data_IF_338982837877
#
_entry.id   IF_338982837877
#
_cell.length_a   1.000
_cell.length_b   1.000
_cell.length_c   1.000
_cell.angle_alpha   90.00
_cell.angle_beta   90.00
_cell.angle_gamma   90.00
#
_symmetry.space_group_name_H-M   'P 1'
#
loop_
_entity.id
_entity.type
_entity.pdbx_description
1 polymer ?
#
# COMPACT_ATOMS: atom_id res chain seq x y z
N UNK A 1 23.99 3.71 3.96
CA UNK A 1 23.07 3.55 2.64
C UNK A 1 21.67 2.70 3.40
N UNK A 2 20.59 3.05 3.62
CA UNK A 2 19.76 2.59 4.12
C UNK A 2 19.09 1.15 2.82
N UNK A 3 19.06 0.29 2.92
CA UNK A 3 18.78 -1.36 2.58
C UNK A 3 17.46 -0.25 1.71
N UNK A 4 17.47 -0.54 0.48
CA UNK A 4 15.91 -0.78 -0.22
C UNK A 4 15.32 -1.77 -0.07
N UNK A 5 14.09 -2.14 -0.11
CA UNK A 5 13.35 -3.26 -0.35
C UNK A 5 13.39 -3.18 -2.19
N UNK A 6 13.38 -4.42 -2.49
CA UNK A 6 13.30 -5.05 -4.14
C UNK A 6 11.63 -3.75 -4.60
N UNK A 7 10.97 -3.94 -3.46
CA UNK A 7 9.79 -2.97 -3.54
C UNK A 7 9.97 -1.46 -3.88
N UNK A 8 10.75 -0.72 -2.57
CA UNK A 8 11.20 0.42 -2.79
C UNK A 8 11.56 0.70 -4.33
N UNK A 9 12.57 -0.42 -5.11
CA UNK A 9 13.70 0.13 -5.70
C UNK A 9 12.44 0.01 -7.49
N UNK A 10 11.51 -0.89 -7.04
CA UNK A 10 10.72 -0.94 -8.81
C UNK A 10 9.68 0.31 -8.55
N UNK A 11 9.62 0.67 -7.11
CA UNK A 11 8.90 1.96 -7.15
C UNK A 11 9.65 3.20 -7.77
N UNK A 12 11.06 3.31 -7.22
CA UNK A 12 12.08 4.45 -8.03
C UNK A 12 11.99 4.43 -9.45
N UNK A 13 12.08 3.09 -9.61
CA UNK A 13 12.35 3.18 -11.18
C UNK A 13 11.71 3.32 -12.30
N UNK A 14 10.45 4.38 -11.65
CA UNK A 14 9.55 5.16 -12.64
C UNK A 14 9.86 6.25 -12.85
N UNK A 15 9.33 7.52 -13.43
CA UNK A 15 9.18 8.70 -13.67
C UNK A 15 8.21 9.26 -12.99
N UNK A 16 7.51 8.51 -12.47
CA UNK A 16 6.05 8.57 -12.30
C UNK A 16 4.77 8.70 -13.12
N UNK A 17 4.95 8.88 -14.14
CA UNK A 17 4.31 8.77 -15.76
C UNK A 17 3.59 7.90 -15.60
N UNK A 18 4.06 6.34 -15.18
CA UNK A 18 2.89 5.64 -15.92
C UNK A 18 2.15 5.05 -14.52
N UNK A 19 0.78 4.43 -14.53
CA UNK A 19 0.17 3.85 -13.00
C UNK A 19 1.37 2.87 -13.19
N UNK A 20 1.18 2.37 -11.80
CA UNK A 20 2.21 0.98 -11.34
C UNK A 20 0.44 -0.25 -10.46
N UNK A 21 1.01 -1.13 -11.04
CA UNK A 21 0.03 -2.71 -10.74
C UNK A 21 0.86 -3.22 -9.77
N UNK A 22 0.46 -3.62 -8.62
CA UNK A 22 1.29 -4.33 -7.83
C UNK A 22 0.24 -5.60 -7.47
N UNK A 23 0.72 -7.00 -7.84
CA UNK A 23 -0.07 -7.89 -7.39
C UNK A 23 0.59 -9.10 -6.42
N UNK A 24 -0.01 -9.32 -5.44
CA UNK A 24 0.08 -10.03 -4.15
C UNK A 24 -0.28 -11.42 -4.61
N UNK A 25 0.31 -12.99 -4.29
CA UNK A 25 -0.44 -14.13 -4.39
C UNK A 25 0.41 -14.59 -3.12
N UNK A 26 0.02 -13.99 -1.68
CA UNK A 26 0.53 -14.92 -0.77
C UNK A 26 -0.42 -15.99 -0.06
N UNK A 27 0.32 -17.71 0.28
CA UNK A 27 -0.66 -18.20 0.59
C UNK A 27 -0.77 -17.65 2.44
N UNK A 28 0.01 -17.16 3.43
CA UNK A 28 0.16 -16.40 4.33
C UNK A 28 -0.45 -14.95 4.07
N UNK A 29 -1.83 -14.77 5.05
CA UNK A 29 -2.28 -13.33 5.24
C UNK A 29 -1.39 -12.50 6.13
N UNK A 30 -0.27 -13.05 6.91
CA UNK A 30 0.61 -12.37 7.80
C UNK A 30 1.76 -11.53 6.28
N UNK A 31 1.66 -12.19 5.21
CA UNK A 31 3.31 -11.73 4.59
C UNK A 31 2.26 -10.68 3.53
N UNK A 32 0.91 -11.17 3.02
CA UNK A 32 0.63 -10.26 2.50
C UNK A 32 -0.23 -8.93 3.07
N UNK A 33 -0.30 -8.68 4.94
CA UNK A 33 -0.34 -7.63 5.09
C UNK A 33 0.41 -6.97 5.62
N UNK A 34 1.50 -7.07 5.94
CA UNK A 34 2.71 -6.55 5.93
C UNK A 34 3.53 -5.95 4.81
N UNK A 35 2.78 -6.98 3.26
CA UNK A 35 3.82 -6.16 2.39
C UNK A 35 2.84 -4.92 1.88
N UNK A 36 1.32 -5.47 2.07
CA UNK A 36 0.19 -3.92 1.81
C UNK A 36 0.88 -2.96 2.79
N UNK A 37 1.29 -3.15 4.07
CA UNK A 37 1.35 -1.93 5.32
C UNK A 37 2.80 -1.31 4.44
N UNK A 38 3.45 -1.75 3.66
CA UNK A 38 5.24 -1.20 3.58
C UNK A 38 4.67 -0.57 1.73
N UNK A 39 3.76 -0.88 0.84
CA UNK A 39 3.86 -0.55 -0.16
C UNK A 39 2.64 0.77 -0.04
N UNK A 40 1.52 0.58 0.92
CA UNK A 40 0.83 1.67 1.12
C UNK A 40 1.90 3.29 1.98
N UNK A 41 2.42 2.69 3.02
CA UNK A 41 2.71 3.64 3.88
C UNK A 41 4.13 4.30 2.93
N UNK A 42 4.90 3.53 1.93
CA UNK A 42 5.56 4.42 1.38
C UNK A 42 5.02 5.19 0.18
N UNK A 43 3.68 4.91 -0.32
CA UNK A 43 2.51 5.75 -1.43
C UNK A 43 2.36 6.63 -0.15
N UNK A 44 2.14 6.70 0.62
CA UNK A 44 1.38 7.94 1.69
C UNK A 44 2.81 9.19 1.42
N UNK A 45 3.84 8.03 2.13
CA UNK A 45 5.31 9.17 2.22
C UNK A 45 5.47 9.44 0.91
N UNK A 46 5.34 9.62 -0.32
CA UNK A 46 5.65 10.21 -1.48
C UNK A 46 4.58 10.67 -1.81
N UNK A 47 3.34 11.02 -1.47
CA UNK A 47 1.94 11.73 -1.95
C UNK A 47 1.34 10.79 -3.47
N UNK A 48 1.30 9.73 -3.66
CA UNK A 48 0.73 8.90 -4.55
C UNK A 48 -0.69 8.34 -4.40
N UNK A 49 -1.22 8.75 -5.64
CA UNK A 49 -2.43 8.46 -5.53
C UNK A 49 -2.70 6.66 -5.79
N UNK A 50 -4.00 5.92 -5.10
CA UNK A 50 -3.74 4.72 -4.77
C UNK A 50 -4.86 4.32 -4.98
N UNK A 51 -5.30 3.09 -5.99
CA UNK A 51 -6.28 2.47 -5.57
C UNK A 51 -6.25 1.01 -5.49
N UNK A 52 -6.67 1.02 -4.07
CA UNK A 52 -6.24 -0.28 -3.41
C UNK A 52 -7.51 -1.37 -3.33
N UNK A 53 -7.78 -2.11 -3.97
CA UNK A 53 -8.51 -3.17 -4.94
C UNK A 53 -8.75 -4.46 -3.35
N UNK A 54 -8.88 -4.98 -2.81
CA UNK A 54 -9.64 -5.88 -1.41
C UNK A 54 -10.78 -6.09 -0.92
N UNK A 55 -10.79 -7.37 -0.15
CA UNK A 55 -11.73 -7.66 0.65
C UNK A 55 -12.52 -6.60 1.63
N UNK A 56 -13.04 -6.16 2.35
CA UNK A 56 -13.40 -4.89 2.83
C UNK A 56 -12.57 -5.33 4.71
N UNK A 57 -12.95 -6.61 4.35
CA UNK A 57 -12.01 -7.46 5.90
C UNK A 57 -10.35 -7.20 5.81
N UNK A 58 -10.21 -6.82 4.96
CA UNK A 58 -8.21 -6.93 4.98
C UNK A 58 -8.33 -5.43 4.60
N UNK A 59 -8.94 -5.25 3.95
CA UNK A 59 -8.79 -3.58 4.20
C UNK A 59 -9.19 -2.61 5.57
N UNK A 60 -9.86 -3.10 6.35
CA UNK A 60 -10.51 -2.33 7.44
C UNK A 60 -9.29 -2.64 8.34
N UNK A 61 -8.34 -4.15 8.66
CA UNK A 61 -7.36 -4.12 9.22
C UNK A 61 -5.96 -3.56 8.83
N UNK A 62 -5.75 -2.99 7.52
CA UNK A 62 -4.66 -2.78 6.99
C UNK A 62 -5.07 -0.91 7.78
N UNK A 63 -6.13 -0.48 7.04
CA UNK A 63 -6.56 0.66 7.66
C UNK A 63 -6.34 0.80 9.04
N UNK A 64 -6.64 -0.01 10.16
CA UNK A 64 -6.80 0.53 11.95
C UNK A 64 -4.86 0.26 11.91
N UNK A 65 -4.08 -0.63 11.23
CA UNK A 65 -2.49 -0.52 10.94
C UNK A 65 -1.94 1.12 10.99
N UNK A 66 -2.50 1.41 9.72
CA UNK A 66 -2.19 3.17 9.24
C UNK A 66 -2.45 4.07 10.31
N UNK A 67 -3.50 4.12 10.41
CA UNK A 67 -4.13 4.95 10.99
C UNK A 67 -3.59 5.26 12.56
N UNK A 68 -2.49 4.51 12.76
CA UNK A 68 -1.50 4.39 14.54
C UNK A 68 -0.23 5.23 14.03
N UNK A 69 -0.49 5.33 12.86
CA UNK A 69 1.00 6.30 12.23
C UNK A 69 0.68 7.28 11.27
N UNK A 70 -0.17 7.60 10.15
CA UNK A 70 -1.20 9.14 9.65
C UNK A 70 -2.43 9.29 10.10
N UNK A 71 -2.52 10.51 9.79
CA UNK A 71 -3.71 10.91 10.37
C UNK A 71 -4.60 10.65 9.42
N UNK A 72 -5.95 10.46 9.86
CA UNK A 72 -7.21 10.00 9.07
C UNK A 72 -7.40 10.87 7.23
N UNK A 73 -7.04 12.06 7.78
CA UNK A 73 -6.94 12.48 6.58
C UNK A 73 -5.95 12.28 5.19
N UNK A 74 -4.41 11.98 5.63
CA UNK A 74 -3.78 11.09 4.99
C UNK A 74 -4.00 9.58 4.76
N UNK A 75 -5.06 9.05 5.36
CA UNK A 75 -5.02 7.62 5.12
C UNK A 75 -6.42 7.69 4.41
N UNK A 76 -7.44 8.59 4.02
CA UNK A 76 -8.53 8.66 3.70
C UNK A 76 -8.24 9.26 2.27
N UNK A 77 -6.99 9.33 1.71
CA UNK A 77 -6.19 9.31 0.25
C UNK A 77 -6.26 8.43 -0.28
N UNK A 78 -6.21 7.01 0.06
CA UNK A 78 -6.26 5.79 -0.54
C UNK A 78 -7.64 5.60 -0.74
N UNK A 79 -7.84 5.66 -2.17
CA UNK A 79 -9.34 5.23 -2.58
C UNK A 79 -9.09 3.35 -2.59
N UNK A 80 -10.73 3.40 -2.63
CA UNK A 80 -10.55 1.58 -1.46
C UNK A 80 -11.80 1.14 -2.24
N UNK A 81 -11.96 -0.09 -3.05
CA UNK A 81 -13.09 -0.81 -4.03
C UNK A 81 -12.42 -2.46 -3.38
N UNK A 82 -13.97 -2.48 -2.75
CA UNK A 82 -14.01 -3.73 -2.86
C UNK A 82 -14.26 -4.74 -4.14
N UNK A 83 -13.55 -5.93 -4.01
CA UNK A 83 -13.13 -6.62 -4.66
C UNK A 83 -14.08 -8.12 -4.75
N UNK A 84 -14.79 -8.04 -3.29
CA UNK A 84 -15.65 -9.46 -3.36
C UNK A 84 -16.54 -9.68 -3.63
#
# INVERSE_FOLDING_TARGET
>A
MKNMTTLQQFLDQKDGVDPLHIYYTFSERHKYIRNALYFLSYALEHNFNVLFLEEDTVYQEIKVQLLKIYSSEKVDTIMYQDNT
#
